data_IF_310185368761
#
_entry.id   IF_310185368761
#
_cell.length_a   1.000
_cell.length_b   1.000
_cell.length_c   1.000
_cell.angle_alpha   90.00
_cell.angle_beta   90.00
_cell.angle_gamma   90.00
#
_symmetry.space_group_name_H-M   'P 1'
#
loop_
_entity.id
_entity.type
_entity.pdbx_description
1 polymer ?
#
# COMPACT_ATOMS: atom_id res chain seq x y z
N UNK A 1 -25.63 -41.79 8.07
CA UNK A 1 -26.00 -41.28 7.02
C UNK A 1 -25.99 -39.99 6.31
N UNK A 2 -25.67 -39.63 5.56
CA UNK A 2 -24.98 -37.52 5.35
C UNK A 2 -26.48 -37.79 5.28
N UNK A 3 -26.47 -35.97 5.59
CA UNK A 3 -27.58 -35.43 5.62
C UNK A 3 -27.82 -34.55 4.34
N UNK A 4 -28.66 -34.55 3.56
CA UNK A 4 -28.80 -33.54 2.83
C UNK A 4 -29.77 -32.55 3.47
N UNK A 5 -28.76 -31.01 3.35
CA UNK A 5 -29.06 -29.50 3.63
C UNK A 5 -29.54 -29.03 2.78
N UNK A 6 -30.99 -28.92 2.15
CA UNK A 6 -31.26 -27.75 1.07
C UNK A 6 -30.77 -26.62 1.29
N UNK A 7 -30.37 -26.01 0.19
CA UNK A 7 -30.37 -24.15 -0.14
C UNK A 7 -30.70 -23.73 -1.47
N UNK A 8 -31.67 -23.15 -1.25
CA UNK A 8 -31.95 -22.79 -2.49
C UNK A 8 -30.89 -21.61 -2.95
N UNK A 9 -30.65 -21.67 -4.28
CA UNK A 9 -30.27 -21.04 -5.28
C UNK A 9 -30.74 -19.97 -5.77
N UNK A 10 -30.69 -18.50 -5.35
CA UNK A 10 -30.40 -17.52 -5.52
C UNK A 10 -29.86 -16.52 -6.73
N UNK A 11 -30.55 -16.27 -7.92
CA UNK A 11 -29.55 -15.28 -8.62
C UNK A 11 -29.12 -14.31 -7.93
N UNK A 12 -27.52 -14.09 -7.81
CA UNK A 12 -26.91 -12.13 -7.76
C UNK A 12 -27.82 -11.56 -8.45
N UNK A 13 -28.79 -10.61 -8.30
CA UNK A 13 -28.81 -9.20 -9.14
C UNK A 13 -28.53 -7.92 -8.80
N UNK A 14 -27.06 -7.95 -8.88
CA UNK A 14 -26.15 -7.01 -8.18
C UNK A 14 -27.01 -5.88 -9.24
N UNK A 15 -27.44 -4.59 -8.70
CA UNK A 15 -28.03 -3.54 -9.22
C UNK A 15 -26.89 -2.48 -9.83
N UNK A 16 -26.53 -2.22 -11.14
CA UNK A 16 -25.87 -1.77 -11.89
C UNK A 16 -25.73 -0.15 -11.92
N UNK A 17 -26.62 0.00 -11.22
CA UNK A 17 -26.83 1.48 -10.63
C UNK A 17 -26.29 1.99 -9.71
N UNK A 18 -25.58 1.58 -9.15
CA UNK A 18 -24.78 1.60 -7.78
C UNK A 18 -23.19 2.74 -8.29
N UNK A 19 -23.35 3.80 -7.25
CA UNK A 19 -21.77 4.19 -7.81
C UNK A 19 -20.55 3.60 -7.05
N UNK A 20 -20.57 2.25 -6.89
CA UNK A 20 -19.80 1.44 -6.77
C UNK A 20 -19.04 0.79 -8.39
N UNK A 21 -20.27 0.42 -8.97
CA UNK A 21 -19.86 0.33 -10.14
C UNK A 21 -19.16 1.51 -11.07
N UNK A 22 -19.17 2.65 -10.67
CA UNK A 22 -18.67 3.57 -11.39
C UNK A 22 -16.95 4.18 -11.13
N UNK A 23 -17.07 3.40 -10.11
CA UNK A 23 -15.35 3.51 -9.23
C UNK A 23 -15.15 2.62 -9.73
N UNK A 24 -15.16 1.38 -9.70
CA UNK A 24 -14.81 0.05 -10.37
C UNK A 24 -14.41 0.72 -11.96
N UNK A 25 -14.94 1.14 -12.65
CA UNK A 25 -15.35 0.87 -14.30
C UNK A 25 -14.04 2.00 -14.22
N UNK A 26 -14.20 3.36 -13.42
CA UNK A 26 -12.80 4.30 -13.40
C UNK A 26 -11.34 3.24 -12.88
N UNK A 27 -11.40 2.38 -11.89
CA UNK A 27 -10.19 1.76 -11.49
C UNK A 27 -10.00 0.88 -12.40
N UNK A 28 -10.68 -0.04 -13.04
CA UNK A 28 -10.23 -0.57 -14.12
C UNK A 28 -9.96 -0.08 -15.53
N UNK A 29 -10.57 0.90 -15.86
CA UNK A 29 -10.15 1.96 -16.74
C UNK A 29 -8.24 2.59 -16.39
N UNK A 30 -8.02 2.76 -15.28
CA UNK A 30 -6.68 3.89 -14.95
C UNK A 30 -5.72 1.99 -15.19
N UNK A 31 -6.11 0.89 -15.32
CA UNK A 31 -5.30 -0.10 -15.46
C UNK A 31 -5.06 -0.71 -16.46
N UNK A 32 -5.44 0.20 -17.88
CA UNK A 32 -4.74 0.82 -19.28
C UNK A 32 -3.53 1.16 -19.20
N UNK A 33 -3.51 1.92 -18.43
CA UNK A 33 -2.04 2.64 -18.37
C UNK A 33 -0.83 2.02 -18.09
N UNK A 34 -0.44 1.96 -18.96
CA UNK A 34 0.93 1.42 -19.07
C UNK A 34 1.91 2.21 -18.31
N UNK A 35 2.36 1.93 -17.42
CA UNK A 35 3.20 2.84 -16.62
C UNK A 35 4.87 2.26 -17.51
N UNK A 36 4.87 3.34 -18.57
CA UNK A 36 6.00 3.34 -19.16
C UNK A 36 6.45 4.57 -19.14
N UNK A 37 7.99 4.96 -18.84
CA UNK A 37 8.29 6.05 -18.53
C UNK A 37 9.68 5.94 -19.31
N UNK A 38 9.74 7.92 -20.12
CA UNK A 38 10.73 8.17 -20.07
C UNK A 38 12.05 8.51 -19.04
N UNK A 39 11.82 8.59 -17.65
CA UNK A 39 12.34 8.77 -16.69
C UNK A 39 13.41 7.81 -16.54
N UNK A 40 14.72 8.72 -16.50
CA UNK A 40 15.84 8.36 -15.93
C UNK A 40 15.91 7.04 -14.86
N UNK A 41 16.47 6.22 -14.84
CA UNK A 41 16.24 4.44 -14.05
C UNK A 41 16.87 5.37 -12.71
N UNK A 42 17.39 5.91 -12.46
CA UNK A 42 18.42 6.81 -11.26
C UNK A 42 16.94 7.51 -10.40
N UNK A 43 16.38 8.38 -11.09
CA UNK A 43 15.77 9.43 -10.77
C UNK A 43 14.48 8.54 -10.62
N UNK A 44 13.83 7.54 -11.13
CA UNK A 44 12.94 6.86 -10.91
C UNK A 44 13.07 5.83 -9.62
N UNK A 45 13.96 5.45 -9.92
CA UNK A 45 15.03 5.03 -8.00
C UNK A 45 14.14 5.56 -6.74
N UNK A 46 15.20 6.53 -7.24
CA UNK A 46 15.12 7.59 -5.84
C UNK A 46 13.87 8.15 -5.41
N UNK A 47 12.76 8.47 -6.38
CA UNK A 47 11.26 8.74 -6.45
C UNK A 47 10.53 7.81 -5.58
N UNK A 48 10.83 6.02 -6.25
CA UNK A 48 10.74 5.02 -5.72
C UNK A 48 10.80 5.09 -3.89
N UNK A 49 11.74 5.30 -3.96
CA UNK A 49 12.50 5.39 -2.59
C UNK A 49 12.14 6.45 -1.24
N UNK A 50 11.16 7.87 -2.06
CA UNK A 50 10.61 8.66 -1.69
C UNK A 50 9.47 8.18 -0.98
N UNK A 51 8.32 7.57 -2.09
CA UNK A 51 7.01 7.25 -2.15
C UNK A 51 7.51 5.76 -0.73
N UNK A 52 8.14 5.15 -0.61
CA UNK A 52 7.75 3.59 -0.17
C UNK A 52 8.18 4.15 1.77
N UNK A 53 9.37 5.00 1.69
CA UNK A 53 9.43 6.09 3.13
C UNK A 53 7.87 6.90 3.56
N UNK A 54 7.49 7.34 2.70
CA UNK A 54 5.89 8.39 2.67
C UNK A 54 4.94 7.34 3.02
N UNK A 55 4.86 5.88 2.58
CA UNK A 55 3.59 5.34 2.37
C UNK A 55 4.08 4.02 4.17
N UNK A 56 5.30 3.71 4.09
CA UNK A 56 5.87 3.36 5.46
C UNK A 56 5.46 3.61 6.92
N UNK A 57 5.55 5.41 6.77
CA UNK A 57 5.53 6.56 7.82
C UNK A 57 3.66 6.61 7.97
N UNK A 58 3.07 6.85 6.83
CA UNK A 58 1.49 6.45 6.51
C UNK A 58 1.14 5.55 7.06
N UNK A 59 1.35 4.37 7.30
CA UNK A 59 1.10 3.07 7.53
C UNK A 59 1.38 3.03 8.82
N UNK A 60 2.21 3.28 9.69
CA UNK A 60 2.49 3.22 11.23
C UNK A 60 1.51 4.14 11.59
N UNK A 61 1.40 5.34 11.19
CA UNK A 61 0.86 6.68 11.56
C UNK A 61 -0.71 5.81 11.95
N UNK A 62 -1.08 5.06 10.95
CA UNK A 62 -2.56 4.75 11.52
C UNK A 62 -2.48 3.17 13.10
N UNK A 63 -1.76 2.74 12.76
CA UNK A 63 -1.52 1.94 14.41
C UNK A 63 -0.95 2.70 15.40
N UNK A 64 -0.85 4.29 15.68
CA UNK A 64 -0.84 5.29 16.35
C UNK A 64 0.91 5.96 16.18
N UNK A 65 1.85 5.16 15.67
CA UNK A 65 3.23 5.75 15.50
C UNK A 65 3.39 7.03 15.66
N UNK A 66 3.93 8.15 16.32
CA UNK A 66 4.21 9.63 15.89
C UNK A 66 5.56 9.90 15.37
N UNK A 67 6.60 9.24 14.92
CA UNK A 67 7.59 9.24 13.53
C UNK A 67 7.25 10.80 13.11
N UNK A 68 8.12 11.29 12.81
CA UNK A 68 7.90 12.53 11.81
C UNK A 68 8.86 12.10 10.78
N UNK A 69 8.68 12.99 9.47
CA UNK A 69 9.34 12.35 8.58
C UNK A 69 10.54 12.84 8.91
N UNK A 70 11.05 13.60 9.35
CA UNK A 70 12.49 14.60 10.02
C UNK A 70 13.44 13.66 10.83
N UNK A 71 12.40 13.01 11.46
CA UNK A 71 13.05 12.08 13.06
C UNK A 71 13.70 10.71 11.82
N UNK A 72 12.88 10.31 11.01
CA UNK A 72 13.14 9.17 10.29
C UNK A 72 13.86 9.41 9.11
N UNK A 73 14.28 10.12 8.93
CA UNK A 73 15.22 10.74 7.86
C UNK A 73 16.46 11.34 8.63
N UNK A 74 16.41 11.74 9.50
CA UNK A 74 17.60 12.24 10.36
C UNK A 74 18.12 10.64 10.83
N UNK A 75 17.54 9.87 11.50
CA UNK A 75 17.92 8.46 11.91
C UNK A 75 18.75 7.22 11.15
N UNK A 76 17.89 7.82 9.49
CA UNK A 76 18.71 6.84 8.73
C UNK A 76 20.12 7.76 7.91
N UNK A 77 20.13 8.55 8.38
CA UNK A 77 21.29 9.68 7.93
C UNK A 77 22.44 8.88 9.21
N UNK A 78 21.85 8.60 10.39
CA UNK A 78 22.85 8.53 11.36
C UNK A 78 23.13 7.05 11.44
N UNK A 79 22.33 6.42 10.61
CA UNK A 79 22.20 4.57 10.94
C UNK A 79 21.51 4.25 11.95
N UNK A 80 20.48 4.94 12.80
CA UNK A 80 20.43 4.99 13.85
C UNK A 80 18.39 4.38 13.49
N UNK A 81 18.11 4.34 12.19
CA UNK A 81 16.50 3.87 11.83
C UNK A 81 16.11 2.78 12.59
N UNK A 82 16.61 1.44 13.35
CA UNK A 82 16.47 0.87 14.02
C UNK A 82 16.28 0.79 15.82
N UNK A 83 17.00 1.68 16.37
CA UNK A 83 17.51 1.51 18.08
C UNK A 83 15.88 1.83 18.92
N UNK A 84 14.57 2.62 18.19
CA UNK A 84 13.55 2.52 19.13
C UNK A 84 12.22 2.04 18.35
N UNK A 85 11.46 1.45 18.73
CA UNK A 85 10.21 0.43 18.63
C UNK A 85 9.79 1.20 17.25
N UNK A 86 9.99 2.32 17.79
CA UNK A 86 9.04 3.16 16.56
C UNK A 86 9.72 3.72 15.48
N UNK A 87 10.72 3.45 15.56
CA UNK A 87 12.06 3.62 14.08
C UNK A 87 11.90 2.35 13.73
N UNK A 88 12.51 1.19 14.03
CA UNK A 88 12.14 0.15 14.04
C UNK A 88 10.73 -0.53 13.60
N UNK A 89 9.63 0.28 13.81
CA UNK A 89 8.50 -0.69 12.76
C UNK A 89 8.16 -0.23 11.57
N UNK A 90 8.95 1.27 11.31
CA UNK A 90 8.33 2.37 10.29
C UNK A 90 9.48 1.64 9.25
N UNK A 91 10.93 1.04 9.70
CA UNK A 91 11.83 0.46 8.90
C UNK A 91 11.72 -0.95 8.89
N UNK A 92 10.85 -1.68 9.29
CA UNK A 92 10.36 -2.96 8.95
C UNK A 92 8.85 -2.78 8.00
N UNK A 93 8.44 -2.21 7.95
CA UNK A 93 7.56 -1.90 6.66
C UNK A 93 8.10 -1.35 5.00
N UNK A 94 8.80 -0.58 5.29
CA UNK A 94 9.88 -0.12 4.49
C UNK A 94 10.40 -1.05 3.80
N UNK A 95 10.83 -2.26 4.55
CA UNK A 95 11.65 -3.56 4.37
C UNK A 95 10.58 -4.38 3.38
N UNK A 96 9.57 -4.28 4.13
CA UNK A 96 8.16 -5.31 3.64
C UNK A 96 7.75 -4.60 2.07
N UNK A 97 7.89 -3.40 2.16
CA UNK A 97 7.63 -3.00 0.52
C UNK A 97 8.66 -3.32 -0.43
N UNK A 98 9.81 -3.33 -0.27
CA UNK A 98 10.85 -3.47 -0.44
C UNK A 98 11.12 -4.72 -0.91
N UNK A 99 10.66 -6.25 -0.26
CA UNK A 99 10.16 -7.10 -0.64
C UNK A 99 9.08 -8.17 -1.08
N UNK A 100 8.37 -7.21 -1.60
CA UNK A 100 6.98 -7.29 -2.39
C UNK A 100 7.22 -6.86 -4.05
N UNK A 101 7.89 -5.94 -3.77
CA UNK A 101 8.10 -5.43 -5.64
C UNK A 101 9.14 -5.83 -6.00
#
# INVERSE_FOLDING_TARGET
>A
MPAFFHHDLELLNPSFDSHLVDVLSELEHLRRLRLEGDTPPAVFYQLKTIFHILESLGSARIEGNHTTLADYIESKVEGTAEDTDQLREVANIEKALDYIE
#
